data_IF_103257195091
#
_entry.id   IF_103257195091
#
_cell.length_a   1.000
_cell.length_b   1.000
_cell.length_c   1.000
_cell.angle_alpha   90.00
_cell.angle_beta   90.00
_cell.angle_gamma   90.00
#
_symmetry.space_group_name_H-M   'P 1'
#
loop_
_entity.id
_entity.type
_entity.pdbx_description
1 polymer ?
#
# COMPACT_ATOMS: atom_id res chain seq x y z
N UNK A 1 8.09 21.19 -7.49
CA UNK A 1 9.26 20.85 -5.95
C UNK A 1 7.60 20.65 -5.13
N UNK A 2 8.41 18.68 -5.60
CA UNK A 2 7.41 17.50 -5.14
C UNK A 2 7.57 17.43 -3.79
N UNK A 3 6.73 18.33 -2.63
CA UNK A 3 6.60 18.02 -1.36
C UNK A 3 6.53 16.63 -0.47
N UNK A 4 7.74 16.06 -0.75
CA UNK A 4 7.85 15.13 -0.16
C UNK A 4 7.94 15.09 1.56
N UNK A 5 6.60 15.05 2.31
CA UNK A 5 5.52 14.96 3.62
C UNK A 5 6.71 14.02 4.13
N UNK A 6 7.72 14.38 4.58
CA UNK A 6 8.28 13.18 6.04
C UNK A 6 7.11 12.98 6.95
N UNK A 7 6.48 12.08 7.20
CA UNK A 7 5.54 12.23 8.33
C UNK A 7 6.61 11.85 9.07
N UNK A 8 6.37 12.51 10.28
CA UNK A 8 7.34 12.51 11.44
C UNK A 8 6.56 11.45 12.40
N UNK A 9 5.53 11.30 13.19
CA UNK A 9 5.21 9.97 13.21
C UNK A 9 5.16 8.92 12.27
N UNK A 10 4.98 7.44 13.66
CA UNK A 10 4.65 6.45 12.75
C UNK A 10 3.64 6.42 12.71
N UNK A 11 2.68 6.97 13.52
CA UNK A 11 1.01 7.13 13.44
C UNK A 11 0.57 7.64 12.43
N UNK A 12 1.02 9.11 11.38
CA UNK A 12 1.00 9.69 10.65
C UNK A 12 0.88 9.02 9.25
N UNK A 13 2.56 8.21 9.08
CA UNK A 13 2.16 6.88 8.14
C UNK A 13 1.13 5.97 7.65
N UNK A 14 1.18 5.36 9.00
CA UNK A 14 0.22 4.80 8.76
C UNK A 14 -1.45 5.52 8.60
N UNK A 15 -1.72 6.30 9.17
CA UNK A 15 -3.11 7.32 8.56
C UNK A 15 -3.14 7.61 7.10
N UNK A 16 -1.72 7.66 6.35
CA UNK A 16 -1.63 8.04 4.73
C UNK A 16 -1.46 6.92 4.20
N UNK A 17 -1.01 6.00 4.59
CA UNK A 17 -1.17 4.44 3.95
C UNK A 17 -2.78 3.93 4.38
N UNK A 18 -3.25 3.75 4.97
CA UNK A 18 -4.46 4.00 5.02
C UNK A 18 -5.57 4.52 4.32
N UNK A 19 -5.09 5.54 4.01
CA UNK A 19 -5.64 6.50 2.99
C UNK A 19 -5.93 5.96 1.73
N UNK A 20 -4.70 5.58 1.19
CA UNK A 20 -4.25 5.12 0.10
C UNK A 20 -4.66 3.54 -0.47
N UNK A 21 -4.63 2.50 0.76
CA UNK A 21 -5.32 1.75 0.54
C UNK A 21 -6.60 1.62 0.24
N UNK A 22 -7.38 2.34 1.29
CA UNK A 22 -9.07 2.94 0.82
C UNK A 22 -9.03 3.10 -1.02
N UNK A 23 -8.49 4.34 -1.10
CA UNK A 23 -8.12 4.40 -2.42
C UNK A 23 -7.83 3.72 -3.48
N UNK A 24 -6.95 3.08 -3.19
CA UNK A 24 -6.85 1.97 -4.12
C UNK A 24 -7.80 0.74 -4.71
N UNK A 25 -8.23 0.06 -2.86
CA UNK A 25 -9.51 -1.22 -3.02
C UNK A 25 -10.70 -0.69 -3.59
N UNK A 26 -11.01 0.88 -3.85
CA UNK A 26 -11.88 1.67 -4.07
C UNK A 26 -11.80 1.57 -6.41
N UNK A 27 -10.24 1.76 -6.07
CA UNK A 27 -10.49 2.12 -8.01
C UNK A 27 -9.69 0.29 -8.33
N UNK A 28 -9.31 -0.63 -7.75
CA UNK A 28 -9.69 -1.68 -8.44
C UNK A 28 -11.38 -2.54 -8.10
N UNK A 29 -11.54 -2.08 -9.08
CA UNK A 29 -12.74 -3.02 -8.99
C UNK A 29 -12.77 -4.13 -10.72
N UNK A 30 -11.68 -3.88 -11.29
CA UNK A 30 -11.85 -4.92 -12.55
C UNK A 30 -11.52 -6.66 -11.97
N UNK A 31 -12.12 -7.78 -12.25
CA UNK A 31 -12.65 -8.95 -11.99
C UNK A 31 -10.98 -9.65 -11.52
N UNK A 32 -10.19 -9.23 -12.63
CA UNK A 32 -8.96 -9.70 -12.89
C UNK A 32 -7.62 -8.83 -11.36
N UNK A 33 -8.31 -7.87 -10.55
CA UNK A 33 -7.89 -7.31 -9.37
C UNK A 33 -8.64 -7.57 -8.25
N UNK A 34 -9.17 -8.70 -8.64
CA UNK A 34 -9.91 -8.68 -6.93
C UNK A 34 -9.27 -9.10 -5.96
N UNK A 35 -8.25 -10.23 -6.41
CA UNK A 35 -7.15 -11.31 -5.31
C UNK A 35 -6.31 -9.62 -5.21
N UNK A 36 -5.89 -8.96 -5.67
CA UNK A 36 -5.14 -7.95 -5.17
C UNK A 36 -5.77 -6.91 -4.08
N UNK A 37 -7.19 -6.18 -4.51
CA UNK A 37 -7.76 -6.06 -3.61
C UNK A 37 -8.12 -6.52 -2.24
N UNK A 38 -8.81 -7.93 -1.92
CA UNK A 38 -8.90 -8.27 -1.26
C UNK A 38 -7.48 -8.35 -0.45
N UNK A 39 -6.14 -8.25 -1.14
CA UNK A 39 -5.00 -8.33 -0.04
C UNK A 39 -5.01 -7.50 0.49
N UNK A 40 -5.04 -6.12 0.04
CA UNK A 40 -5.17 -4.67 0.49
C UNK A 40 -6.21 -4.62 1.66
N UNK A 41 -7.35 -5.00 1.23
CA UNK A 41 -8.59 -5.13 2.31
C UNK A 41 -8.07 -5.86 3.50
N UNK A 42 -7.21 -6.59 3.38
CA UNK A 42 -6.93 -7.45 4.55
C UNK A 42 -5.38 -6.94 5.54
N UNK A 43 -4.72 -6.30 4.35
CA UNK A 43 -3.33 -5.10 5.17
C UNK A 43 -3.99 -4.33 5.93
N UNK A 44 -5.29 -3.17 5.30
CA UNK A 44 -5.77 -2.29 5.59
C UNK A 44 -6.14 -2.46 7.34
N UNK A 45 -7.49 -3.81 7.16
CA UNK A 45 -7.68 -4.25 8.64
C UNK A 45 -6.98 -4.49 9.76
N UNK A 46 -5.56 -4.85 9.24
CA UNK A 46 -4.41 -5.15 10.37
C UNK A 46 -3.66 -3.64 10.90
N UNK A 47 -3.63 -3.05 9.55
CA UNK A 47 -3.11 -1.49 10.04
C UNK A 47 -4.75 -0.76 11.14
N UNK A 48 -5.55 -0.93 10.86
CA UNK A 48 -6.15 -0.29 11.95
C UNK A 48 -6.59 -1.22 12.95
N UNK A 49 -6.59 -2.23 12.66
CA UNK A 49 -6.69 -2.77 14.40
C UNK A 49 -5.66 -2.91 15.32
N UNK A 50 -4.46 -2.24 14.69
CA UNK A 50 -2.98 -2.28 15.37
C UNK A 50 -2.33 -3.59 16.28
N UNK A 51 -2.67 -4.55 15.48
CA UNK A 51 -2.78 -5.93 16.63
C UNK A 51 -1.38 -6.45 16.28
N UNK A 52 -0.48 -5.81 14.81
CA UNK A 52 0.81 -6.26 14.49
C UNK A 52 1.70 -5.44 15.19
N UNK A 53 2.51 -5.33 16.33
CA UNK A 53 2.79 -4.16 17.03
C UNK A 53 3.66 -2.76 16.27
N UNK A 54 4.28 -3.52 14.92
CA UNK A 54 5.16 -2.26 14.43
C UNK A 54 4.55 -2.03 12.84
N UNK A 55 3.85 -0.87 12.81
CA UNK A 55 3.23 -0.77 11.25
C UNK A 55 4.22 -0.98 10.17
N UNK A 56 5.48 -0.81 10.20
CA UNK A 56 6.69 -1.01 9.34
C UNK A 56 7.00 -2.51 8.64
N UNK A 57 6.69 -3.49 9.97
CA UNK A 57 6.53 -4.74 9.50
C UNK A 57 5.34 -5.37 8.17
N UNK A 58 4.43 -4.65 8.63
CA UNK A 58 3.17 -4.89 7.92
C UNK A 58 3.03 -4.52 6.64
N UNK A 59 3.82 -2.89 6.06
CA UNK A 59 4.35 -2.86 5.09
C UNK A 59 5.14 -3.46 4.05
N UNK A 60 6.06 -4.19 4.70
CA UNK A 60 7.11 -4.62 4.09
C UNK A 60 6.89 -6.17 3.73
N UNK A 61 5.96 -7.04 4.52
CA UNK A 61 5.02 -7.33 3.96
C UNK A 61 3.55 -7.75 2.80
N UNK A 62 3.33 -6.44 3.11
CA UNK A 62 2.10 -6.41 2.04
C UNK A 62 3.57 -5.86 0.71
N UNK A 63 4.14 -5.10 0.65
CA UNK A 63 4.69 -4.93 -0.53
C UNK A 63 5.08 -6.51 -1.33
N UNK A 64 5.86 -7.05 -0.56
CA UNK A 64 5.96 -8.61 -0.99
C UNK A 64 4.87 -9.12 -1.09
N UNK A 65 3.90 -9.33 -0.42
CA UNK A 65 2.45 -9.53 -1.03
C UNK A 65 1.93 -9.04 -2.04
N UNK A 66 2.15 -8.33 -2.04
CA UNK A 66 1.34 -7.12 -3.29
C UNK A 66 1.70 -7.78 -4.76
N UNK A 67 3.68 -7.65 -4.38
CA UNK A 67 4.40 -7.63 -6.15
C UNK A 67 4.09 -8.85 -6.11
N UNK A 68 4.03 -10.21 -5.30
CA UNK A 68 3.67 -11.75 -5.76
C UNK A 68 2.32 -11.77 -6.14
N UNK A 69 1.27 -11.24 -5.26
CA UNK A 69 0.02 -11.35 -6.40
C UNK A 69 -0.03 -10.69 -7.82
N UNK A 70 0.67 -9.50 -8.38
CA UNK A 70 0.38 -9.03 -9.09
C UNK A 70 1.17 -9.53 -10.14
N UNK A 71 2.37 -10.23 -9.82
CA UNK A 71 2.95 -11.36 -10.83
C UNK A 71 2.32 -12.32 -11.44
N UNK A 72 1.59 -12.91 -9.91
CA UNK A 72 0.87 -14.43 -10.24
C UNK A 72 -0.42 -14.32 -11.09
N UNK A 73 -0.95 -13.18 -11.02
CA UNK A 73 -1.91 -13.09 -11.46
C UNK A 73 -1.71 -12.20 -12.66
N UNK A 74 -1.09 -11.46 -12.94
CA UNK A 74 -0.88 -10.80 -14.61
C UNK A 74 -1.49 -8.95 -14.22
N UNK A 75 -1.74 -8.92 -12.83
CA UNK A 75 -2.44 -7.35 -12.79
C UNK A 75 -1.59 -6.69 -13.29
N UNK A 76 -2.43 -5.51 -14.28
CA UNK A 76 -1.71 -4.06 -14.59
C UNK A 76 -2.44 -3.04 -14.44
N UNK A 77 -1.67 -2.50 -13.63
CA UNK A 77 -1.72 -1.14 -12.51
C UNK A 77 -2.36 -0.45 -14.02
N UNK A 78 -3.44 0.78 -14.22
CA UNK A 78 -3.59 1.85 -14.90
C UNK A 78 -2.93 2.55 -14.08
N UNK A 79 -2.26 3.86 -14.59
CA UNK A 79 -1.36 4.89 -14.47
C UNK A 79 -1.57 6.14 -12.84
N UNK A 80 -2.64 5.76 -12.56
CA UNK A 80 -3.26 6.28 -11.23
C UNK A 80 -3.28 5.17 -10.26
N UNK A 81 -3.32 4.20 -10.12
CA UNK A 81 -3.35 3.05 -9.26
C UNK A 81 -1.78 2.47 -9.35
N UNK A 82 -0.84 2.56 -9.93
CA UNK A 82 0.68 2.87 -10.31
C UNK A 82 1.11 3.37 -9.50
N UNK A 83 0.57 4.72 -9.58
CA UNK A 83 1.31 6.02 -9.46
C UNK A 83 1.15 5.77 -7.24
N UNK A 84 -0.14 5.27 -6.85
CA UNK A 84 -1.00 5.11 -5.26
C UNK A 84 0.19 3.88 -4.95
N UNK A 85 0.37 3.25 -5.88
CA UNK A 85 1.08 2.01 -5.19
C UNK A 85 2.23 2.39 -4.99
N UNK A 86 3.13 3.02 -5.50
CA UNK A 86 4.28 3.39 -5.80
C UNK A 86 4.45 4.24 -4.41
N UNK A 87 3.57 5.37 -4.01
CA UNK A 87 3.54 6.14 -2.89
C UNK A 87 3.42 5.43 -1.73
N UNK A 88 2.82 4.11 -1.78
CA UNK A 88 2.25 3.64 -0.65
C UNK A 88 3.41 2.57 -0.38
N UNK A 89 4.20 1.99 -1.59
CA UNK A 89 5.38 1.48 -0.89
C UNK A 89 6.67 2.44 -0.67
N UNK A 90 6.75 3.94 -0.86
CA UNK A 90 7.14 4.80 -0.88
C UNK A 90 7.50 5.02 1.04
N UNK A 91 6.18 4.31 1.66
CA UNK A 91 6.00 4.42 2.86
C UNK A 91 6.62 3.58 3.74
N UNK A 92 6.52 2.23 3.11
CA UNK A 92 7.99 1.35 3.78
C UNK A 92 8.95 1.47 3.86
N UNK A 93 9.99 2.08 2.57
CA UNK A 93 11.06 2.82 2.58
C UNK A 93 11.34 3.80 2.58
N UNK A 94 11.76 4.19 4.02
CA UNK A 94 12.40 5.26 4.55
C UNK A 94 13.45 5.85 3.73
N UNK A 95 13.84 5.32 2.52
CA UNK A 95 15.19 5.42 1.71
C UNK A 95 15.51 5.17 0.25
N UNK A 96 14.19 5.52 -0.59
CA UNK A 96 14.51 5.32 -1.91
C UNK A 96 14.53 6.71 -2.80
N UNK A 97 15.21 7.64 -2.14
CA UNK A 97 15.87 8.08 -3.12
C UNK A 97 16.66 8.39 -3.61
N UNK A 98 16.85 7.94 -5.00
CA UNK A 98 17.79 8.35 -5.69
C UNK A 98 17.67 9.02 -6.81
#
# INVERSE_FOLDING_TARGET
MTKVKWYAGGQERAQVAVGLLVELVKNLIAPNERPLQELLAKYYQELVAQKSGSNLYVFDRMELAVSQCMRTNGIVLNEENRQRMTDLLALSHVYYGR
#
